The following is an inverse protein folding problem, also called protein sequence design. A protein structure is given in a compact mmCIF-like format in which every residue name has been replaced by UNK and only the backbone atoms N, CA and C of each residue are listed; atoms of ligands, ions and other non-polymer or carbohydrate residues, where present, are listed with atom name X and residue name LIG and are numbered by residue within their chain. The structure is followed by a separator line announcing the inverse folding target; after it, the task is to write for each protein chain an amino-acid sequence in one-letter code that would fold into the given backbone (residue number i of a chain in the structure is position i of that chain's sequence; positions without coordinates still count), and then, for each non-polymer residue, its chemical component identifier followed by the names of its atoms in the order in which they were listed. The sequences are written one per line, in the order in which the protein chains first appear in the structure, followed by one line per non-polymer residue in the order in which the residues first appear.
data_IF_444769065842
#
_entry.id   IF_444769065842
#
_cell.length_a   1.000
_cell.length_b   1.000
_cell.length_c   1.000
_cell.angle_alpha   90.00
_cell.angle_beta   90.00
_cell.angle_gamma   90.00
#
_symmetry.space_group_name_H-M   'P 1'
#
loop_
_entity.id
_entity.type
_entity.pdbx_description
1 polymer ?
#
# COMPACT_ATOMS: atom_id res chain seq x y z
N UNK A 1 -35.96 -11.91 4.20
CA UNK A 1 -35.47 -13.73 5.47
C UNK A 1 -34.11 -13.55 4.01
N UNK A 2 -33.18 -14.10 4.72
CA UNK A 2 -32.25 -14.94 4.88
C UNK A 2 -32.46 -15.73 3.98
N UNK A 3 -31.55 -16.07 2.47
CA UNK A 3 -31.76 -17.22 1.88
C UNK A 3 -31.55 -18.58 2.39
N UNK A 4 -32.14 -19.36 2.46
CA UNK A 4 -31.86 -21.24 2.91
C UNK A 4 -31.00 -22.06 1.87
N UNK A 5 -30.32 -22.82 2.48
CA UNK A 5 -29.05 -23.42 2.00
C UNK A 5 -29.10 -24.71 2.35
N UNK A 6 -28.90 -26.07 1.60
CA UNK A 6 -28.79 -26.89 2.00
C UNK A 6 -27.68 -26.79 2.63
N UNK A 7 -27.25 -28.34 3.67
CA UNK A 7 -26.17 -28.69 4.68
C UNK A 7 -24.57 -28.33 3.30
N UNK A 8 -24.65 -29.02 2.27
CA UNK A 8 -23.71 -29.05 1.61
C UNK A 8 -23.62 -27.44 0.72
N UNK A 9 -24.39 -27.44 0.36
CA UNK A 9 -24.49 -25.36 0.37
C UNK A 9 -23.55 -24.48 1.15
N UNK A 10 -24.03 -25.02 2.74
CA UNK A 10 -23.43 -24.25 3.57
C UNK A 10 -22.10 -24.48 3.44
N UNK A 11 -21.88 -26.40 3.61
CA UNK A 11 -20.44 -26.68 4.01
C UNK A 11 -19.75 -26.02 2.50
N UNK A 12 -20.18 -25.57 1.53
CA UNK A 12 -19.26 -25.53 -0.12
C UNK A 12 -19.41 -23.66 0.77
N UNK A 13 -20.20 -22.88 0.92
CA UNK A 13 -20.14 -21.33 1.39
C UNK A 13 -19.27 -21.25 2.91
N UNK A 14 -18.93 -22.19 3.39
CA UNK A 14 -18.49 -21.59 4.69
C UNK A 14 -16.69 -21.18 4.98
N UNK A 15 -16.24 -21.78 4.05
CA UNK A 15 -14.96 -20.99 3.81
C UNK A 15 -14.79 -19.86 3.03
N UNK A 16 -15.88 -19.59 2.83
CA UNK A 16 -15.92 -17.91 1.56
C UNK A 16 -16.49 -16.70 2.34
N UNK A 17 -17.36 -17.17 3.40
CA UNK A 17 -18.38 -16.14 3.94
C UNK A 17 -18.11 -16.15 5.50
N UNK A 18 -18.61 -15.54 6.35
CA UNK A 18 -18.21 -14.99 7.18
C UNK A 18 -19.67 -16.08 8.02
N UNK A 19 -20.72 -15.91 7.53
CA UNK A 19 -21.64 -16.67 8.01
C UNK A 19 -22.65 -17.16 6.60
N UNK A 20 -23.43 -17.83 6.63
CA UNK A 20 -24.40 -18.68 5.84
C UNK A 20 -26.00 -17.64 5.83
N UNK A 21 -26.33 -17.59 7.14
CA UNK A 21 -27.87 -16.99 7.49
C UNK A 21 -28.15 -15.87 7.97
N UNK A 22 -27.20 -15.15 8.09
CA UNK A 22 -27.71 -13.73 8.24
C UNK A 22 -27.70 -12.46 7.32
N UNK A 23 -27.77 -11.42 7.49
CA UNK A 23 -27.94 -10.64 6.54
C UNK A 23 -26.62 -9.99 6.17
N UNK A 24 -25.91 -9.37 7.40
CA UNK A 24 -24.96 -9.31 7.39
C UNK A 24 -23.70 -10.08 7.68
N UNK A 25 -22.27 -10.27 6.77
CA UNK A 25 -21.47 -10.75 6.65
C UNK A 25 -20.25 -10.09 5.63
N UNK A 26 -19.19 -10.84 5.68
CA UNK A 26 -17.94 -10.52 4.73
C UNK A 26 -17.78 -11.90 4.22
N UNK A 27 -16.76 -11.50 2.66
CA UNK A 27 -16.25 -12.45 2.24
C UNK A 27 -14.98 -12.79 2.70
N UNK A 28 -14.11 -13.84 2.50
CA UNK A 28 -13.33 -14.24 3.09
C UNK A 28 -12.66 -14.94 1.87
N UNK A 29 -11.20 -15.29 2.28
CA UNK A 29 -10.30 -16.37 1.17
C UNK A 29 -10.69 -16.39 0.02
N UNK A 30 -11.51 -15.08 -0.76
CA UNK A 30 -11.52 -15.05 -2.23
C UNK A 30 -10.18 -13.78 -2.69
N UNK A 31 -9.44 -14.07 -4.01
CA UNK A 31 -9.15 -13.11 -4.45
C UNK A 31 -9.61 -11.38 -4.67
N UNK A 32 -8.91 -10.66 -5.41
CA UNK A 32 -9.77 -9.71 -4.92
C UNK A 32 -10.47 -9.55 -6.39
N UNK A 33 -9.92 -10.35 -7.94
CA UNK A 33 -10.38 -10.13 -9.31
C UNK A 33 -12.07 -11.13 -8.84
N UNK A 34 -12.29 -11.91 -7.78
CA UNK A 34 -13.16 -12.88 -7.78
C UNK A 34 -14.49 -11.72 -7.23
N UNK A 35 -13.98 -11.67 -6.17
CA UNK A 35 -14.57 -10.82 -5.09
C UNK A 35 -15.23 -9.45 -6.26
N UNK A 36 -14.50 -8.74 -7.62
CA UNK A 36 -14.85 -8.09 -8.30
C UNK A 36 -15.80 -7.88 -8.82
N UNK A 37 -15.82 -9.43 -10.07
CA UNK A 37 -16.40 -10.31 -10.78
C UNK A 37 -17.90 -10.37 -10.24
N UNK A 38 -18.08 -11.11 -8.64
CA UNK A 38 -19.03 -11.52 -7.80
C UNK A 38 -19.66 -10.19 -7.86
N UNK A 39 -19.11 -9.43 -7.34
CA UNK A 39 -20.12 -8.20 -6.70
C UNK A 39 -20.62 -7.42 -7.88
N UNK A 40 -19.68 -7.22 -9.30
CA UNK A 40 -20.20 -6.98 -10.68
C UNK A 40 -21.69 -7.45 -10.70
N UNK A 41 -21.35 -9.09 -11.11
CA UNK A 41 -22.32 -9.61 -11.12
C UNK A 41 -23.55 -9.47 -10.34
N UNK A 42 -23.41 -9.45 -9.21
CA UNK A 42 -24.36 -9.18 -7.89
C UNK A 42 -25.48 -7.81 -8.14
N UNK A 43 -24.94 -6.89 -8.42
CA UNK A 43 -25.26 -5.51 -8.75
C UNK A 43 -26.49 -5.62 -9.63
N UNK A 44 -26.65 -6.07 -10.66
CA UNK A 44 -27.46 -6.47 -11.94
C UNK A 44 -28.13 -8.10 -11.94
N UNK A 45 -27.64 -8.90 -10.64
CA UNK A 45 -29.04 -10.27 -10.19
C UNK A 45 -29.83 -10.06 -9.30
N UNK A 46 -31.30 -10.92 -9.32
CA UNK A 46 -32.41 -10.68 -8.69
C UNK A 46 -31.50 -11.93 -7.41
N UNK A 47 -30.60 -12.75 -7.63
CA UNK A 47 -30.11 -13.45 -6.53
C UNK A 47 -29.53 -12.98 -5.45
N UNK A 48 -29.15 -13.55 -4.41
CA UNK A 48 -28.25 -13.42 -3.01
C UNK A 48 -26.68 -13.96 -3.78
N UNK A 49 -26.04 -12.65 -3.11
CA UNK A 49 -24.38 -13.29 -3.94
C UNK A 49 -23.65 -14.57 -3.27
N UNK A 50 -24.51 -15.19 -2.14
CA UNK A 50 -24.19 -16.35 -1.48
C UNK A 50 -25.01 -17.76 -3.13
N UNK A 51 -26.00 -16.97 -3.45
CA UNK A 51 -26.42 -18.16 -4.77
C UNK A 51 -26.13 -18.10 -5.75
N UNK A 52 -25.66 -16.64 -6.14
CA UNK A 52 -24.99 -16.55 -7.23
C UNK A 52 -23.24 -16.85 -7.39
N UNK A 53 -22.58 -16.80 -6.11
CA UNK A 53 -21.30 -17.86 -6.41
C UNK A 53 -21.17 -18.85 -6.45
N UNK A 54 -22.68 -19.83 -5.22
CA UNK A 54 -22.11 -21.54 -5.53
C UNK A 54 -22.59 -21.75 -7.20
N UNK A 55 -24.02 -20.65 -7.93
CA UNK A 55 -23.90 -21.00 -8.80
C UNK A 55 -22.85 -20.80 -10.28
N UNK A 56 -22.19 -19.92 -10.40
CA UNK A 56 -21.57 -19.36 -11.10
C UNK A 56 -20.02 -19.22 -10.71
N UNK A 57 -19.80 -19.50 -9.11
CA UNK A 57 -18.12 -19.40 -8.90
C UNK A 57 -17.59 -20.45 -8.49
N UNK A 58 -18.03 -20.71 -7.42
CA UNK A 58 -17.24 -22.31 -6.96
C UNK A 58 -16.84 -22.99 -7.52
N UNK A 59 -17.40 -23.75 -8.85
CA UNK A 59 -16.72 -24.88 -9.62
C UNK A 59 -15.73 -24.02 -10.32
N UNK A 60 -15.39 -22.86 -10.31
CA UNK A 60 -14.23 -22.18 -11.02
C UNK A 60 -12.89 -22.33 -10.12
N UNK A 61 -13.41 -22.27 -8.79
CA UNK A 61 -11.89 -21.98 -8.01
C UNK A 61 -12.11 -23.62 -7.60
N UNK A 62 -12.68 -24.55 -7.49
CA UNK A 62 -12.06 -25.74 -7.44
C UNK A 62 -11.52 -26.10 -8.08
N UNK A 63 -11.40 -26.17 -9.75
CA UNK A 63 -10.50 -26.01 -10.82
C UNK A 63 -8.76 -25.81 -10.25
N UNK A 64 -8.78 -24.94 -9.58
CA UNK A 64 -7.49 -24.00 -9.44
C UNK A 64 -6.70 -24.37 -8.17
N UNK A 65 -6.59 -25.32 -7.58
CA UNK A 65 -5.78 -25.72 -6.40
C UNK A 65 -4.46 -26.71 -6.67
N UNK A 66 -3.48 -26.52 -6.56
CA UNK A 66 -2.72 -27.02 -5.05
C UNK A 66 -2.11 -25.71 -4.59
N UNK A 67 -1.93 -25.30 -3.33
CA UNK A 67 -1.79 -24.75 -2.21
C UNK A 67 -0.40 -24.05 -2.29
N UNK A 68 0.74 -23.60 -3.20
CA UNK A 68 1.81 -22.71 -2.59
C UNK A 68 1.89 -21.70 -3.52
N UNK A 69 2.46 -20.19 -3.19
CA UNK A 69 2.39 -19.36 -4.08
C UNK A 69 1.21 -18.94 -4.90
N UNK A 70 0.53 -18.06 -4.97
CA UNK A 70 -0.72 -17.44 -5.74
C UNK A 70 -0.14 -16.79 -6.99
N UNK A 71 0.27 -17.02 -7.83
CA UNK A 71 0.30 -16.75 -9.46
C UNK A 71 0.14 -18.26 -10.00
N UNK A 72 -0.59 -17.90 -10.90
CA UNK A 72 -1.44 -18.89 -12.00
C UNK A 72 -2.64 -19.26 -11.32
N UNK A 73 -3.87 -18.42 -11.40
CA UNK A 73 -5.11 -18.59 -11.80
C UNK A 73 -6.12 -17.07 -12.33
N UNK A 74 -4.96 -16.57 -13.86
CA UNK A 74 -4.92 -15.26 -13.87
C UNK A 74 -6.05 -15.69 -14.99
N UNK A 75 -5.15 -16.60 -16.09
CA UNK A 75 -6.47 -15.81 -17.47
C UNK A 75 -7.95 -16.15 -17.75
N UNK A 76 -8.24 -17.10 -16.58
CA UNK A 76 -10.04 -17.37 -16.76
C UNK A 76 -10.68 -16.23 -15.91
N UNK A 77 -9.81 -16.46 -14.58
CA UNK A 77 -10.80 -14.75 -13.63
C UNK A 77 -10.22 -13.45 -14.48
N UNK A 78 -8.75 -13.48 -15.12
CA UNK A 78 -8.96 -11.93 -15.86
C UNK A 78 -9.72 -12.51 -17.02
N UNK A 79 -10.18 -13.15 -17.88
CA UNK A 79 -11.11 -13.31 -18.92
C UNK A 79 -12.51 -13.13 -18.43
N UNK A 80 -13.34 -13.71 -16.99
CA UNK A 80 -14.25 -13.11 -16.43
C UNK A 80 -14.23 -11.43 -16.32
N UNK A 81 -13.47 -11.20 -15.79
CA UNK A 81 -13.14 -9.63 -15.47
C UNK A 81 -13.21 -8.87 -16.26
N UNK A 82 -12.03 -9.48 -17.19
CA UNK A 82 -12.04 -8.33 -18.63
C UNK A 82 -13.31 -8.19 -19.45
N UNK A 83 -14.37 -9.67 -19.21
CA UNK A 83 -15.68 -9.57 -20.14
C UNK A 83 -16.83 -8.61 -18.91
N UNK A 84 -16.55 -8.82 -17.87
CA UNK A 84 -17.20 -8.15 -16.67
C UNK A 84 -16.65 -6.24 -17.10
N UNK A 85 -15.80 -5.90 -17.33
CA UNK A 85 -15.46 -4.67 -17.24
C UNK A 85 -15.32 -4.11 -19.11
N UNK A 86 -15.24 -5.44 -19.75
CA UNK A 86 -15.54 -4.95 -21.04
C UNK A 86 -16.91 -4.65 -21.46
N UNK A 87 -18.42 -5.34 -20.80
CA UNK A 87 -19.55 -5.99 -21.35
C UNK A 87 -20.35 -4.41 -20.36
N UNK A 88 -19.54 -4.04 -19.18
CA UNK A 88 -20.61 -3.33 -18.41
C UNK A 88 -20.10 -1.82 -17.65
N UNK A 89 -18.71 -1.52 -18.45
CA UNK A 89 -18.45 0.20 -18.76
C UNK A 89 -18.16 1.08 -17.31
N UNK A 90 -18.46 0.09 -16.51
CA UNK A 90 -18.71 0.28 -15.24
C UNK A 90 -17.61 0.85 -14.13
N UNK A 91 -17.38 1.84 -14.05
CA UNK A 91 -16.09 2.57 -13.32
C UNK A 91 -16.14 2.18 -11.87
N UNK A 92 -17.40 1.96 -11.10
CA UNK A 92 -17.28 1.29 -9.88
C UNK A 92 -17.38 -0.23 -9.72
N UNK A 93 -17.30 -0.79 -10.46
CA UNK A 93 -16.85 -2.41 -10.28
C UNK A 93 -15.20 -2.29 -10.28
N UNK A 94 -14.64 -1.21 -11.18
CA UNK A 94 -13.13 -1.38 -11.03
C UNK A 94 -12.55 -0.73 -9.49
N UNK A 95 -13.38 -0.15 -9.35
CA UNK A 95 -12.73 0.17 -7.67
C UNK A 95 -12.65 -0.49 -6.86
N UNK A 96 -13.32 -2.06 -6.92
CA UNK A 96 -13.40 -3.17 -6.53
C UNK A 96 -12.12 -3.87 -6.57
N UNK A 97 -11.11 -3.67 -7.43
CA UNK A 97 -9.79 -3.91 -7.79
C UNK A 97 -9.10 -3.40 -7.24
N UNK A 98 -7.95 -3.93 -6.07
CA UNK A 98 -7.18 -3.62 -5.39
C UNK A 98 -6.14 -3.56 -5.99
N UNK A 99 -4.73 -2.74 -6.26
CA UNK A 99 -3.46 -3.08 -6.29
C UNK A 99 -2.62 -2.71 -5.00
N UNK A 100 -1.36 -3.31 -4.54
CA UNK A 100 -0.47 -2.64 -4.05
C UNK A 100 0.45 -2.55 -4.43
N UNK A 101 0.73 -0.97 -4.22
CA UNK A 101 2.47 -0.34 -5.45
C UNK A 101 3.39 0.23 -3.97
N UNK A 102 4.75 -0.23 -4.67
CA UNK A 102 5.56 0.07 -4.21
C UNK A 102 6.33 1.12 -4.69
N UNK A 103 6.70 2.35 -4.63
CA UNK A 103 7.30 3.63 -5.41
C UNK A 103 8.86 2.87 -4.35
N UNK A 104 9.98 2.97 -5.22
CA UNK A 104 10.77 3.52 -4.68
C UNK A 104 11.75 4.07 -5.45
N UNK A 105 13.08 5.13 -5.06
CA UNK A 105 13.92 5.76 -5.47
C UNK A 105 12.79 7.04 -6.11
N UNK A 106 11.37 7.55 -5.57
CA UNK A 106 10.77 8.66 -5.89
C UNK A 106 11.09 9.78 -4.93
N UNK A 107 10.66 11.00 -5.62
CA UNK A 107 10.94 12.49 -5.07
C UNK A 107 9.76 12.64 -3.87
N UNK A 108 10.28 12.90 -2.90
CA UNK A 108 9.10 13.58 -1.90
C UNK A 108 7.89 14.65 -2.89
N UNK A 109 8.34 14.91 -3.91
CA UNK A 109 7.31 15.60 -4.34
C UNK A 109 6.18 15.09 -5.01
N UNK A 110 7.00 13.73 -5.38
CA UNK A 110 5.82 12.61 -6.06
C UNK A 110 5.01 12.23 -5.28
N UNK A 111 5.72 11.47 -3.93
CA UNK A 111 4.80 11.45 -2.88
C UNK A 111 3.81 11.99 -2.07
N UNK A 112 4.05 13.55 -2.78
CA UNK A 112 2.93 14.45 -2.39
C UNK A 112 1.65 14.43 -3.38
N UNK A 113 2.10 14.33 -4.53
CA UNK A 113 1.34 14.24 -6.04
C UNK A 113 0.56 12.89 -5.78
N UNK A 114 1.01 11.64 -5.79
CA UNK A 114 -0.05 10.53 -5.02
C UNK A 114 -0.94 10.57 -4.03
N UNK A 115 -0.42 11.35 -3.23
CA UNK A 115 -1.29 11.41 -1.39
C UNK A 115 -2.44 12.39 -1.80
N UNK A 116 -2.23 13.29 -3.00
CA UNK A 116 -3.12 14.07 -2.88
C UNK A 116 -4.90 13.58 -3.12
N UNK A 117 -4.90 12.85 -4.07
CA UNK A 117 -5.84 12.28 -4.80
C UNK A 117 -6.98 11.83 -3.48
N UNK A 118 -6.29 11.47 -2.44
CA UNK A 118 -7.22 10.35 -1.40
C UNK A 118 -7.55 9.51 -2.02
N UNK A 119 -7.19 8.72 -2.89
CA UNK A 119 -7.87 7.48 -3.78
C UNK A 119 -7.22 6.34 -3.27
N UNK A 120 -6.07 6.42 -2.33
CA UNK A 120 -5.23 4.89 -2.01
C UNK A 120 -5.09 4.98 -0.70
N UNK A 121 -4.86 4.28 0.33
CA UNK A 121 -4.28 4.39 1.36
C UNK A 121 -2.77 4.42 1.13
N UNK A 122 -2.27 5.06 2.11
CA UNK A 122 -0.81 5.52 1.77
C UNK A 122 -0.09 5.16 3.42
N UNK A 123 0.92 4.52 2.71
CA UNK A 123 2.04 4.43 3.71
C UNK A 123 3.64 5.11 3.42
N UNK A 124 4.16 6.27 4.11
CA UNK A 124 4.85 6.85 3.14
C UNK A 124 6.52 6.47 4.06
N UNK A 125 7.84 6.50 3.79
CA UNK A 125 8.90 6.32 4.51
C UNK A 125 8.90 7.72 5.84
N UNK A 126 9.09 7.86 6.77
CA UNK A 126 8.80 8.81 7.66
C UNK A 126 10.23 9.46 7.80
N UNK A 127 9.89 10.83 7.50
CA UNK A 127 11.75 11.45 7.33
C UNK A 127 12.12 11.58 9.13
N UNK A 128 10.85 11.53 10.32
CA UNK A 128 11.09 11.64 11.33
C UNK A 128 11.76 9.94 12.21
N UNK A 129 12.04 9.23 11.42
CA UNK A 129 12.73 8.08 11.82
C UNK A 129 13.65 6.90 11.16
N UNK A 130 13.86 7.39 9.78
CA UNK A 130 14.44 7.41 8.85
C UNK A 130 15.41 8.21 8.49
N UNK A 131 16.43 7.89 8.48
CA UNK A 131 17.71 9.16 8.11
C UNK A 131 17.85 9.40 6.77
N UNK A 132 18.10 9.99 5.78
CA UNK A 132 18.83 10.06 4.34
C UNK A 132 20.07 10.40 4.42
N UNK A 133 20.78 9.62 5.08
CA UNK A 133 22.35 9.55 5.05
C UNK A 133 22.87 8.92 3.93
N UNK A 134 21.84 7.50 3.13
CA UNK A 134 22.53 6.43 2.06
C UNK A 134 23.09 6.94 0.83
N UNK A 135 23.96 6.47 0.37
CA UNK A 135 24.66 7.09 -0.52
C UNK A 135 25.72 5.99 -1.73
N UNK A 136 24.21 5.60 -2.26
CA UNK A 136 24.23 4.36 -3.20
C UNK A 136 25.25 5.04 -4.76
N UNK A 137 26.43 4.29 -4.89
CA UNK A 137 27.29 4.34 -5.78
C UNK A 137 27.88 5.56 -5.28
N UNK A 138 28.23 6.21 -4.28
CA UNK A 138 28.77 7.25 -3.98
C UNK A 138 27.99 8.62 -3.62
N UNK A 139 27.08 8.60 -3.80
CA UNK A 139 25.93 9.84 -4.67
C UNK A 139 24.85 9.75 -3.15
N UNK A 140 24.30 11.60 -3.54
CA UNK A 140 23.18 11.14 -2.50
C UNK A 140 21.86 10.73 -3.10
N UNK A 141 21.08 10.58 -2.55
CA UNK A 141 19.62 10.22 -3.03
C UNK A 141 18.59 11.29 -2.72
N UNK A 142 18.56 12.28 -4.13
CA UNK A 142 17.72 13.20 -4.35
C UNK A 142 17.18 13.17 -6.16
N UNK A 143 16.34 13.60 -6.15
CA UNK A 143 16.14 13.69 -7.78
C UNK A 143 16.65 15.01 -8.64
N UNK A 144 17.13 14.69 -9.66
CA UNK A 144 17.34 15.78 -10.28
C UNK A 144 16.20 15.82 -12.13
N UNK A 145 15.51 16.50 -11.88
CA UNK A 145 14.76 17.00 -12.87
C UNK A 145 15.28 16.63 -14.25
N UNK A 146 14.74 16.33 -15.10
CA UNK A 146 15.20 15.84 -16.68
C UNK A 146 15.29 16.96 -17.47
N UNK A 147 14.24 18.24 -16.95
CA UNK A 147 14.35 19.65 -17.50
C UNK A 147 15.60 20.34 -17.32
N UNK A 148 16.35 19.78 -16.43
CA UNK A 148 17.78 21.11 -15.98
C UNK A 148 18.75 20.17 -17.03
N UNK A 149 18.25 19.15 -17.73
CA UNK A 149 19.76 18.34 -19.01
C UNK A 149 20.29 19.38 -19.63
N UNK A 150 19.01 20.05 -20.43
CA UNK A 150 19.56 21.20 -21.37
C UNK A 150 19.84 21.98 -20.73
N UNK A 151 19.43 22.95 -19.21
CA UNK A 151 19.60 24.07 -18.70
C UNK A 151 20.74 24.49 -17.63
N UNK A 152 21.24 25.61 -18.42
CA UNK A 152 22.63 25.97 -17.47
C UNK A 152 22.49 26.02 -15.42
N UNK A 153 21.60 25.42 -15.28
CA UNK A 153 21.21 25.06 -13.77
C UNK A 153 21.22 23.78 -13.17
N UNK A 154 21.93 22.98 -13.72
CA UNK A 154 21.69 21.58 -13.53
C UNK A 154 23.08 21.89 -12.57
N UNK A 155 24.05 22.28 -12.86
CA UNK A 155 25.17 22.57 -11.92
C UNK A 155 24.85 22.85 -10.63
N UNK A 156 24.30 24.07 -10.55
CA UNK A 156 24.18 24.76 -9.35
C UNK A 156 23.19 24.02 -8.74
N UNK A 157 22.02 23.33 -9.16
CA UNK A 157 20.84 22.92 -8.43
C UNK A 157 21.39 21.30 -7.42
N UNK A 158 22.33 20.46 -8.62
CA UNK A 158 22.97 19.56 -7.87
C UNK A 158 23.89 19.88 -6.58
N UNK A 159 24.70 20.89 -6.63
CA UNK A 159 25.71 21.51 -5.87
C UNK A 159 24.71 21.63 -4.58
N UNK A 160 23.64 22.76 -4.71
CA UNK A 160 23.22 23.01 -3.57
C UNK A 160 22.23 21.92 -3.01
N UNK A 161 21.99 20.57 -3.54
CA UNK A 161 21.21 19.47 -2.92
C UNK A 161 22.15 18.99 -2.14
N UNK A 162 23.64 18.96 -2.69
CA UNK A 162 24.80 18.09 -2.30
C UNK A 162 25.10 18.70 -0.90
N UNK A 163 25.65 20.29 -0.71
CA UNK A 163 25.55 21.12 0.43
C UNK A 163 23.94 20.53 1.52
N UNK A 164 22.80 20.71 0.73
CA UNK A 164 22.02 20.53 2.05
C UNK A 164 21.69 19.04 2.51
N UNK A 165 22.22 17.83 1.65
CA UNK A 165 22.06 16.24 2.47
C UNK A 165 23.94 16.88 3.27
N UNK A 166 24.88 17.15 2.56
CA UNK A 166 25.97 17.46 3.60
C UNK A 166 25.66 17.93 4.78
N UNK A 167 24.78 19.13 5.20
CA UNK A 167 24.63 19.57 5.89
C UNK A 167 23.63 19.02 6.94
N UNK A 168 22.60 18.47 6.48
CA UNK A 168 21.78 17.85 6.89
C UNK A 168 22.41 16.35 8.00
N UNK A 169 23.48 15.91 7.01
CA UNK A 169 23.43 14.70 7.67
C UNK A 169 25.15 14.45 8.88
N UNK A 170 25.90 15.90 8.71
CA UNK A 170 26.81 16.60 9.49
C UNK A 170 26.04 16.87 10.96
N UNK A 171 25.02 17.17 10.65
CA UNK A 171 24.33 17.85 11.74
C UNK A 171 23.43 17.54 12.89
N UNK A 172 23.39 16.13 12.36
CA UNK A 172 22.18 14.87 12.83
C UNK A 172 22.96 14.23 14.40
N UNK A 173 24.50 14.40 14.27
CA UNK A 173 24.89 14.01 15.48
C UNK A 173 24.86 15.35 16.49
N UNK A 174 24.88 16.08 16.33
CA UNK A 174 25.12 17.42 17.36
C UNK A 174 23.64 18.04 17.96
N UNK A 175 22.31 17.51 17.28
CA UNK A 175 21.58 17.43 17.38
C UNK A 175 20.68 16.39 18.37
N UNK A 176 21.13 15.28 18.17
CA UNK A 176 21.09 14.22 18.82
C UNK A 176 22.01 14.76 20.68
N UNK A 177 23.10 15.40 19.95
CA UNK A 177 23.97 15.28 21.71
C UNK A 177 23.10 16.77 21.58
N UNK A 178 22.48 17.80 21.53
CA UNK A 178 21.27 19.00 22.15
C UNK A 178 20.09 18.14 22.52
N UNK A 179 19.88 17.33 22.30
CA UNK A 179 18.65 16.87 22.50
C UNK A 179 18.99 15.66 23.97
N UNK A 180 19.87 14.93 23.64
CA UNK A 180 20.31 14.20 25.37
C UNK A 180 20.34 15.34 25.81
N UNK A 181 21.40 16.29 26.14
CA UNK A 181 21.76 17.26 26.64
C UNK A 181 19.91 17.95 27.53
N UNK A 182 19.19 18.40 26.59
CA UNK A 182 18.24 18.94 27.24
C UNK A 182 16.95 18.03 27.85
N UNK A 183 17.35 16.73 27.52
CA UNK A 183 15.87 15.86 27.93
C UNK A 183 17.35 14.24 28.34
N UNK A 184 17.53 14.33 29.72
CA UNK A 184 18.31 13.30 30.17
C UNK A 184 17.34 12.43 30.39
N UNK A 185 17.98 11.04 30.33
CA UNK A 185 17.55 9.65 30.41
C UNK A 185 16.99 9.92 31.54
N UNK A 186 15.57 9.36 31.98
CA UNK A 186 15.33 8.94 33.24
C UNK A 186 15.89 7.49 33.91
N UNK A 187 16.36 7.15 35.50
CA UNK A 187 17.05 5.70 35.15
C UNK A 187 15.84 4.46 35.22
N UNK A 188 14.39 4.93 35.25
CA UNK A 188 13.98 3.63 34.95
C UNK A 188 13.06 3.82 33.07
N UNK A 189 14.08 4.74 32.13
CA UNK A 189 13.89 4.79 31.08
C UNK A 189 14.28 3.72 30.27
N UNK A 190 13.78 2.72 28.95
CA UNK A 190 14.39 2.17 28.23
C UNK A 190 15.43 2.80 27.35
N UNK A 191 16.81 2.50 27.49
CA UNK A 191 17.74 3.06 26.51
C UNK A 191 17.17 2.69 24.98
N UNK A 192 16.66 2.10 24.36
CA UNK A 192 16.37 1.56 22.96
C UNK A 192 15.26 2.65 23.02
N UNK A 193 13.96 2.93 23.95
CA UNK A 193 13.27 3.70 23.58
C UNK A 193 13.52 5.21 23.52
N UNK A 194 14.71 5.72 24.68
CA UNK A 194 14.77 6.92 24.81
C UNK A 194 16.04 7.31 24.08
N UNK A 195 17.07 6.11 22.88
CA UNK A 195 17.62 6.43 21.49
C UNK A 195 16.74 6.85 20.91
N UNK A 196 15.73 5.87 20.69
CA UNK A 196 15.03 6.00 19.61
C UNK A 196 13.98 7.67 19.19
N UNK A 197 13.73 8.13 20.66
CA UNK A 197 12.96 9.64 20.46
C UNK A 197 13.79 10.43 20.63
N UNK A 198 15.17 10.80 21.11
CA UNK A 198 16.42 11.12 20.90
C UNK A 198 16.43 11.73 19.24
N UNK A 199 16.84 10.56 18.51
CA UNK A 199 17.30 10.10 17.29
C UNK A 199 16.11 10.95 16.27
N UNK A 200 14.55 10.53 17.03
CA UNK A 200 13.57 10.86 16.04
C UNK A 200 13.18 12.78 16.36
N UNK A 201 13.65 13.21 17.80
CA UNK A 201 13.98 14.45 17.67
C UNK A 201 15.21 15.44 16.78
N UNK A 202 15.90 15.00 16.58
CA UNK A 202 16.82 15.00 15.34
C UNK A 202 16.83 15.56 14.79
N UNK A 203 15.77 14.13 13.59
CA UNK A 203 15.25 14.19 12.77
C UNK A 203 14.18 15.31 12.12
N UNK A 204 13.50 14.86 12.84
CA UNK A 204 12.14 15.72 12.64
C UNK A 204 12.51 17.02 12.28
N UNK A 205 13.44 17.79 13.56
CA UNK A 205 14.22 19.18 13.10
C UNK A 205 15.15 19.44 12.08
N UNK A 206 15.83 18.40 11.74
CA UNK A 206 16.87 18.67 10.81
C UNK A 206 15.52 18.45 9.33
N UNK A 207 14.70 17.77 9.22
CA UNK A 207 14.24 17.45 7.40
C UNK A 207 13.79 18.94 6.71
N UNK A 208 13.40 19.65 7.76
CA UNK A 208 13.33 20.99 6.59
C UNK A 208 14.68 21.63 6.09
N UNK A 209 15.65 21.09 6.32
CA UNK A 209 16.69 20.97 5.15
C UNK A 209 17.18 20.55 4.07
N UNK A 210 16.07 19.11 3.47
CA UNK A 210 15.32 18.18 2.75
C UNK A 210 14.26 19.08 2.45
#
# INVERSE_FOLDING_TARGET
MAETFTPEETRALDPYFTNTDRAVFALRNLTETVKGALFARYSRSNKSVRRLFLDEFLGQLEADTPPRTSTVGTERADRLYARVLSEYGDDSVAQLGGAHIACEGVSNILTKVLEWGRLMAYLEQSTRYVAYTDRPNGQWKYHVPAELERSGLRATYVRTLDEAFEAYARWIPRMEQHFRERYPKAPDDSDAVYRSVIRAKALDTLRGLL
#
